data_IF_344008899022
#
_entry.id   IF_344008899022
#
_cell.length_a   1.000
_cell.length_b   1.000
_cell.length_c   1.000
_cell.angle_alpha   90.00
_cell.angle_beta   90.00
_cell.angle_gamma   90.00
#
_symmetry.space_group_name_H-M   'P 1'
#
loop_
_entity.id
_entity.type
_entity.pdbx_description
1 polymer ?
#
# COMPACT_ATOMS: atom_id res chain seq x y z
N UNK A 1 -19.67 16.81 -11.06
CA UNK A 1 -18.40 16.97 -11.76
C UNK A 1 -17.51 16.05 -11.14
N UNK A 2 -16.80 14.57 -11.50
CA UNK A 2 -15.93 13.84 -11.36
C UNK A 2 -15.00 14.24 -11.22
N UNK A 3 -13.41 13.87 -10.49
CA UNK A 3 -12.82 13.53 -9.60
C UNK A 3 -11.44 13.73 -10.57
N UNK A 4 -12.00 13.40 -12.02
CA UNK A 4 -11.23 13.30 -13.08
C UNK A 4 -10.98 14.74 -13.70
N UNK A 5 -12.19 15.35 -13.92
CA UNK A 5 -12.12 16.38 -14.26
C UNK A 5 -11.41 17.10 -13.39
N UNK A 6 -11.42 17.33 -11.58
CA UNK A 6 -11.12 18.16 -11.07
C UNK A 6 -9.43 18.03 -11.01
N UNK A 7 -8.87 16.98 -11.33
CA UNK A 7 -7.94 16.78 -11.12
C UNK A 7 -7.51 17.36 -12.63
N UNK A 8 -7.55 17.40 -13.50
CA UNK A 8 -7.46 18.08 -14.71
C UNK A 8 -7.28 19.56 -14.91
N UNK A 9 -8.47 19.78 -14.23
CA UNK A 9 -8.44 21.23 -14.23
C UNK A 9 -7.31 22.36 -13.30
N UNK A 10 -7.48 21.58 -12.50
CA UNK A 10 -6.21 22.37 -11.20
C UNK A 10 -5.07 21.42 -10.46
N UNK A 11 -4.32 21.71 -11.72
CA UNK A 11 -3.01 20.23 -11.89
C UNK A 11 -1.99 20.38 -10.51
N UNK A 12 -1.52 22.25 -10.42
CA UNK A 12 -0.93 22.69 -9.66
C UNK A 12 -1.61 21.95 -7.87
N UNK A 13 -2.28 22.17 -7.86
CA UNK A 13 -3.59 21.87 -6.65
C UNK A 13 -3.47 20.52 -6.02
N UNK A 14 -3.61 19.63 -6.81
CA UNK A 14 -2.92 18.20 -6.99
C UNK A 14 -1.80 18.14 -6.63
N UNK A 15 -1.02 18.55 -7.61
CA UNK A 15 0.31 17.99 -7.03
C UNK A 15 0.79 18.35 -5.42
N UNK A 16 0.22 20.04 -4.99
CA UNK A 16 0.71 20.16 -3.77
C UNK A 16 -0.15 18.98 -2.76
N UNK A 17 -1.30 18.80 -2.63
CA UNK A 17 -1.64 17.64 -1.65
C UNK A 17 -1.47 16.41 -2.07
N UNK A 18 -1.15 16.25 -2.98
CA UNK A 18 0.12 14.60 -3.38
C UNK A 18 1.07 14.57 -2.50
N UNK A 19 2.09 15.33 -2.61
CA UNK A 19 3.12 16.17 -2.20
C UNK A 19 3.34 16.17 -0.74
N UNK A 20 2.71 17.28 0.25
CA UNK A 20 2.44 16.94 1.03
C UNK A 20 2.04 15.87 1.65
N UNK A 21 1.00 15.09 1.32
CA UNK A 21 0.57 13.98 1.76
C UNK A 21 1.23 12.53 1.77
N UNK A 22 1.91 13.02 0.76
CA UNK A 22 3.19 12.08 0.77
C UNK A 22 4.55 12.02 1.51
N UNK A 23 5.02 13.22 1.57
CA UNK A 23 6.06 13.67 2.37
C UNK A 23 5.54 13.12 4.18
N UNK A 24 4.04 13.66 4.66
CA UNK A 24 3.78 13.71 5.63
C UNK A 24 3.41 11.97 5.92
N UNK A 25 3.25 10.93 5.24
CA UNK A 25 2.92 9.85 5.66
C UNK A 25 4.47 9.30 5.49
N UNK A 26 5.57 9.61 4.76
CA UNK A 26 6.76 9.12 5.21
C UNK A 26 7.18 9.77 6.45
N UNK A 27 7.21 11.22 7.11
CA UNK A 27 7.82 11.25 8.23
C UNK A 27 7.06 10.09 9.23
N UNK A 28 5.76 10.45 9.20
CA UNK A 28 5.07 9.94 10.45
C UNK A 28 5.47 8.24 10.06
N UNK A 29 5.14 7.70 8.86
CA UNK A 29 5.72 6.04 9.01
C UNK A 29 7.19 5.56 9.05
N UNK A 30 8.10 6.52 8.87
CA UNK A 30 9.20 6.27 9.20
C UNK A 30 9.71 6.64 10.67
N UNK A 31 8.89 7.42 11.33
CA UNK A 31 8.99 7.82 12.65
C UNK A 31 8.17 6.28 13.67
N UNK A 32 7.14 6.12 13.27
CA UNK A 32 7.16 4.54 13.59
C UNK A 32 7.54 3.24 13.36
N UNK A 33 8.67 3.30 12.56
CA UNK A 33 9.23 2.23 11.82
C UNK A 33 10.46 2.19 12.25
N UNK A 34 11.03 3.50 13.26
CA UNK A 34 12.36 3.97 13.95
C UNK A 34 11.86 3.75 15.23
N UNK A 35 10.40 3.56 15.86
CA UNK A 35 10.10 3.28 17.30
C UNK A 35 9.95 1.74 17.15
N UNK A 36 9.15 1.31 16.62
CA UNK A 36 9.06 -0.37 16.31
C UNK A 36 10.26 -1.30 16.09
N UNK A 37 11.18 -0.65 15.47
CA UNK A 37 13.09 -1.51 15.40
C UNK A 37 13.77 -1.20 16.14
N UNK A 38 14.07 0.48 16.70
CA UNK A 38 15.08 0.59 17.59
C UNK A 38 14.64 0.37 19.09
N UNK A 39 13.06 0.48 19.35
CA UNK A 39 13.19 0.63 20.93
C UNK A 39 12.07 -1.01 21.27
N UNK A 40 12.23 -1.56 20.37
CA UNK A 40 11.26 -2.97 20.41
C UNK A 40 10.03 -2.77 21.15
N UNK A 41 9.38 -2.09 21.00
CA UNK A 41 8.12 -1.73 21.79
C UNK A 41 6.65 -2.64 21.66
N UNK A 42 7.15 -3.56 20.87
CA UNK A 42 6.02 -4.50 20.46
C UNK A 42 6.94 -5.82 20.56
N UNK A 43 6.16 -7.06 21.09
CA UNK A 43 6.61 -8.23 21.13
C UNK A 43 7.33 -8.93 19.24
N UNK A 44 8.29 -9.86 19.56
CA UNK A 44 8.76 -9.63 18.56
C UNK A 44 8.26 -10.21 17.42
N UNK A 45 7.24 -11.49 17.64
CA UNK A 45 6.30 -11.52 16.13
C UNK A 45 5.73 -10.40 15.89
N UNK A 46 4.96 -9.89 16.53
CA UNK A 46 3.94 -8.42 16.57
C UNK A 46 4.72 -7.61 15.51
N UNK A 47 6.07 -7.26 15.75
CA UNK A 47 6.80 -6.14 15.42
C UNK A 47 7.07 -6.56 14.08
N UNK A 48 6.85 -7.55 13.68
CA UNK A 48 7.26 -7.72 11.73
C UNK A 48 6.41 -7.73 11.19
N UNK A 49 4.97 -7.58 11.99
CA UNK A 49 3.85 -7.12 10.94
C UNK A 49 4.01 -6.05 10.58
N UNK A 50 4.10 -5.04 12.08
CA UNK A 50 4.10 -3.59 12.16
C UNK A 50 5.33 -3.19 10.81
N UNK A 51 6.39 -3.64 11.10
CA UNK A 51 7.43 -2.94 10.04
C UNK A 51 6.97 -3.51 8.48
N UNK A 52 6.94 -4.35 8.23
CA UNK A 52 5.65 -4.81 6.76
C UNK A 52 4.80 -4.10 6.42
N UNK A 53 4.20 -3.62 7.29
CA UNK A 53 3.23 -2.26 7.28
C UNK A 53 3.59 -1.42 7.27
N UNK A 54 4.86 -0.83 7.61
CA UNK A 54 5.61 0.74 7.69
C UNK A 54 6.21 0.69 6.32
N UNK A 55 6.58 -0.41 5.71
CA UNK A 55 7.16 -0.39 4.77
C UNK A 55 6.53 -0.35 3.55
N UNK A 56 5.39 -0.92 3.80
CA UNK A 56 4.42 -0.87 2.54
C UNK A 56 3.95 0.94 2.69
N UNK A 57 3.90 1.70 3.57
CA UNK A 57 3.65 3.18 3.52
C UNK A 57 4.20 3.78 3.05
N UNK A 58 5.58 3.46 3.49
CA UNK A 58 6.79 4.06 3.24
C UNK A 58 7.12 4.51 1.58
N UNK A 59 6.88 3.21 0.82
CA UNK A 59 6.51 2.90 -0.22
C UNK A 59 6.03 3.72 -0.93
N UNK A 60 4.54 3.48 -0.45
CA UNK A 60 3.58 4.26 -1.05
C UNK A 60 3.55 6.05 -0.51
N UNK A 61 4.04 6.24 0.35
CA UNK A 61 4.84 7.65 0.52
C UNK A 61 5.67 8.16 -0.45
N UNK A 62 6.82 7.70 -0.75
CA UNK A 62 7.86 7.49 -2.04
C UNK A 62 7.27 7.48 -3.36
N UNK A 63 6.29 7.05 -3.85
CA UNK A 63 5.41 6.76 -4.64
C UNK A 63 4.49 8.40 -5.12
N UNK A 64 4.09 8.37 -3.83
CA UNK A 64 3.52 9.70 -4.14
C UNK A 64 4.41 10.88 -4.33
N UNK A 65 5.13 10.94 -3.68
CA UNK A 65 6.29 12.59 -3.58
C UNK A 65 6.82 12.29 -5.14
N UNK A 66 7.32 11.41 -5.28
CA UNK A 66 8.78 11.43 -6.62
C UNK A 66 7.84 11.32 -7.96
N UNK A 67 7.04 10.00 -7.94
CA UNK A 67 5.91 10.11 -9.55
C UNK A 67 4.90 10.58 -9.19
N UNK A 68 4.01 10.53 -8.55
CA UNK A 68 2.26 10.49 -9.31
C UNK A 68 2.25 12.14 -8.88
N UNK A 69 2.69 12.53 -7.75
CA UNK A 69 2.57 14.61 -7.46
C UNK A 69 3.30 15.24 -8.83
N UNK A 70 4.80 15.15 -8.95
CA UNK A 70 5.45 15.70 -9.80
C UNK A 70 4.78 15.55 -11.28
N UNK A 71 4.63 13.97 -11.22
CA UNK A 71 3.79 13.64 -12.54
C UNK A 71 2.44 14.89 -13.37
N UNK A 72 1.81 15.20 -12.37
CA UNK A 72 0.85 16.31 -12.92
C UNK A 72 1.51 17.85 -13.78
N UNK A 73 2.91 18.07 -12.78
CA UNK A 73 3.25 18.68 -13.85
C UNK A 73 4.38 18.90 -14.71
N UNK A 74 5.02 17.39 -14.21
CA UNK A 74 6.15 17.60 -15.60
C UNK A 74 5.72 16.58 -16.63
N UNK A 75 4.46 16.23 -16.52
CA UNK A 75 4.00 15.27 -17.74
C UNK A 75 4.58 13.96 -17.75
N UNK A 76 4.74 13.23 -16.90
CA UNK A 76 5.31 11.97 -17.17
C UNK A 76 4.66 10.81 -18.48
N UNK A 77 5.09 9.83 -18.75
CA UNK A 77 4.73 9.24 -19.90
C UNK A 77 3.52 8.55 -18.87
N UNK A 78 2.40 7.44 -19.63
CA UNK A 78 1.46 7.28 -18.84
C UNK A 78 1.41 6.17 -18.37
N UNK A 79 2.30 5.17 -19.65
CA UNK A 79 3.12 3.54 -18.22
C UNK A 79 3.56 3.93 -17.10
N UNK A 80 4.18 5.17 -16.83
CA UNK A 80 5.28 5.21 -15.42
C UNK A 80 3.81 5.43 -14.64
N UNK A 81 2.80 6.32 -15.17
CA UNK A 81 2.07 6.52 -14.06
C UNK A 81 1.27 5.61 -13.41
N UNK A 82 0.34 4.39 -14.67
CA UNK A 82 -0.21 3.19 -14.25
C UNK A 82 0.62 2.47 -13.25
N UNK A 83 2.05 2.32 -13.84
CA UNK A 83 2.75 1.77 -13.24
C UNK A 83 3.05 1.84 -11.57
N UNK A 84 3.32 3.00 -11.45
CA UNK A 84 3.42 3.98 -10.10
C UNK A 84 2.25 4.06 -8.97
N UNK A 85 0.84 4.21 -10.01
CA UNK A 85 -0.45 3.99 -8.89
C UNK A 85 -0.38 2.36 -8.52
N UNK A 86 0.01 1.27 -9.72
CA UNK A 86 -0.35 -0.39 -9.45
C UNK A 86 0.29 -0.56 -8.02
N UNK A 87 1.67 0.27 -8.03
CA UNK A 87 2.45 -0.07 -6.92
C UNK A 87 2.18 0.58 -5.52
N UNK A 88 1.67 1.69 -5.32
CA UNK A 88 0.68 2.27 -3.97
C UNK A 88 -0.63 1.51 -4.15
N UNK A 89 -0.96 0.80 -4.91
CA UNK A 89 -2.08 -0.38 -4.79
C UNK A 89 -1.93 -1.71 -3.85
N UNK A 90 -0.46 -2.28 -4.68
CA UNK A 90 -0.23 -3.25 -3.86
C UNK A 90 0.13 -3.41 -2.33
N UNK A 91 0.48 -1.96 -2.13
CA UNK A 91 1.29 -1.38 -1.11
C UNK A 91 0.23 -1.41 0.35
N UNK A 92 -1.24 -0.45 -0.25
CA UNK A 92 -2.33 -0.31 0.10
C UNK A 92 -3.00 -1.62 0.70
N UNK A 93 -3.41 -2.45 -0.22
CA UNK A 93 -3.57 -3.87 -0.15
C UNK A 93 -2.81 -4.91 1.31
N UNK A 94 -1.56 -4.93 0.99
CA UNK A 94 -0.37 -5.47 2.05
C UNK A 94 -0.63 -4.55 3.72
N UNK A 95 -1.07 -3.36 3.57
CA UNK A 95 -1.12 -2.65 4.40
C UNK A 95 -2.75 -3.08 5.26
N UNK A 96 -3.82 -3.23 4.71
CA UNK A 96 -5.43 -3.96 5.12
C UNK A 96 -4.67 -4.93 5.45
N UNK A 97 -4.27 -5.93 5.21
CA UNK A 97 -4.18 -7.40 4.98
C UNK A 97 -2.72 -7.57 6.18
N UNK A 98 -2.38 -7.10 6.42
CA UNK A 98 -1.51 -6.65 7.76
C UNK A 98 -2.03 -6.20 8.81
N UNK A 99 -3.47 -5.32 8.68
CA UNK A 99 -4.14 -4.95 9.64
C UNK A 99 -5.23 -5.94 9.92
N UNK A 100 -5.73 -6.70 9.11
CA UNK A 100 -6.26 -7.88 9.22
C UNK A 100 -5.31 -9.04 10.56
N UNK A 101 -4.08 -9.25 10.02
CA UNK A 101 -2.88 -10.20 10.54
C UNK A 101 -2.85 -9.46 11.80
N UNK A 102 -2.61 -8.24 12.72
CA UNK A 102 -2.74 -7.78 13.48
C UNK A 102 -4.32 -8.14 14.31
N UNK A 103 -5.22 -7.88 13.68
CA UNK A 103 -6.82 -7.90 14.53
C UNK A 103 -6.35 -9.58 14.86
N UNK A 104 -6.21 -10.73 14.11
CA UNK A 104 -6.48 -12.06 14.08
C UNK A 104 -5.26 -12.04 15.08
N UNK A 105 -4.13 -11.93 15.16
CA UNK A 105 -2.89 -12.22 16.68
C UNK A 105 -3.75 -11.09 17.55
N UNK A 106 -4.50 -10.42 17.90
CA UNK A 106 -4.86 -9.62 19.20
C UNK A 106 -6.15 -10.62 19.71
N UNK A 107 -7.26 -11.46 18.51
CA UNK A 107 -8.18 -11.96 19.01
C UNK A 107 -7.69 -13.21 19.35
N UNK A 108 -6.45 -13.83 18.17
CA UNK A 108 -6.41 -15.64 19.26
C UNK A 108 -5.99 -15.09 20.37
N UNK A 109 -4.85 -13.83 20.80
CA UNK A 109 -4.35 -13.95 22.00
C UNK A 109 -5.23 -13.83 23.20
N UNK A 110 -6.83 -13.36 22.93
CA UNK A 110 -7.60 -12.81 24.30
C UNK A 110 -8.86 -14.45 24.11
N UNK A 111 -8.90 -15.12 23.13
CA UNK A 111 -9.15 -16.44 22.64
C UNK A 111 -9.13 -16.98 23.30
N UNK A 112 -7.86 -17.79 22.67
CA UNK A 112 -6.96 -19.09 22.85
C UNK A 112 -5.49 -18.69 23.13
N UNK A 113 -5.64 -17.98 24.67
CA UNK A 113 -3.89 -17.78 25.09
C UNK A 113 -3.03 -19.02 25.03
N UNK A 114 -3.45 -20.37 25.08
CA UNK A 114 -2.06 -21.46 25.60
C UNK A 114 -1.99 -21.78 24.07
N UNK A 115 -2.74 -21.79 23.32
CA UNK A 115 -2.33 -22.33 21.37
C UNK A 115 -2.05 -21.34 21.23
N UNK A 116 -2.04 -20.33 21.09
CA UNK A 116 -1.28 -19.16 20.89
C UNK A 116 0.32 -19.07 20.70
N UNK A 117 1.11 -19.29 21.70
CA UNK A 117 2.27 -19.21 21.73
C UNK A 117 2.90 -20.57 20.35
N UNK A 118 1.58 -21.61 20.34
CA UNK A 118 2.12 -22.66 19.31
C UNK A 118 2.10 -22.09 17.78
N UNK A 119 0.50 -21.22 17.70
CA UNK A 119 0.23 -20.48 16.35
C UNK A 119 0.98 -19.68 15.82
N UNK A 120 1.16 -18.52 16.81
CA UNK A 120 1.94 -17.18 16.50
C UNK A 120 3.70 -17.41 16.85
N UNK A 121 4.57 -18.81 16.05
CA UNK A 121 5.64 -18.81 16.07
C UNK A 121 6.56 -17.24 14.91
N UNK A 122 8.15 -16.85 15.64
CA UNK A 122 8.90 -16.17 14.78
C UNK A 122 8.57 -16.49 13.14
N UNK A 123 8.70 -17.61 12.68
CA UNK A 123 8.86 -18.17 11.45
C UNK A 123 7.49 -18.33 11.02
N UNK A 124 6.43 -18.22 11.57
CA UNK A 124 4.91 -18.48 10.59
C UNK A 124 4.30 -17.40 10.40
N UNK A 125 4.92 -16.26 11.43
CA UNK A 125 4.08 -14.68 11.22
C UNK A 125 5.23 -14.00 10.30
N UNK A 126 6.48 -14.85 9.92
CA UNK A 126 7.00 -14.24 8.65
C UNK A 126 6.63 -15.32 7.16
N UNK A 127 6.01 -16.30 7.78
CA UNK A 127 5.68 -17.17 6.28
C UNK A 127 3.94 -16.17 6.04
N UNK A 128 3.28 -15.73 7.07
CA UNK A 128 2.11 -14.97 6.40
C UNK A 128 2.52 -13.91 6.24
N UNK A 129 3.40 -13.13 6.26
CA UNK A 129 3.50 -11.49 5.74
C UNK A 129 4.11 -11.54 4.74
N UNK A 130 5.21 -12.83 4.37
CA UNK A 130 5.52 -13.21 2.97
C UNK A 130 4.51 -14.13 1.89
N UNK A 131 3.46 -14.42 2.42
CA UNK A 131 1.95 -14.99 1.54
C UNK A 131 1.06 -13.61 1.51
N UNK A 132 1.50 -12.78 2.39
CA UNK A 132 0.44 -11.51 2.36
C UNK A 132 0.83 -10.67 0.74
N UNK A 133 2.26 -10.32 1.10
CA UNK A 133 3.23 -9.89 0.00
C UNK A 133 2.59 -10.35 -1.42
N UNK A 134 3.18 -11.88 -1.26
CA UNK A 134 2.63 -12.71 -3.01
C UNK A 134 1.19 -12.39 -3.10
N UNK A 135 0.15 -12.53 -2.35
CA UNK A 135 -1.23 -12.52 -2.49
C UNK A 135 -1.42 -11.42 -2.92
N UNK A 136 -0.69 -10.14 -2.62
CA UNK A 136 -1.36 -8.89 -3.46
C UNK A 136 -0.84 -8.81 -4.69
N UNK A 137 0.61 -9.33 -5.06
CA UNK A 137 1.61 -9.18 -6.24
C UNK A 137 0.09 -9.99 -7.11
N UNK A 138 0.26 -11.78 -6.51
CA UNK A 138 -0.77 -12.25 -7.67
C UNK A 138 -1.81 -11.54 -7.77
N UNK A 139 -2.67 -10.63 -7.08
CA UNK A 139 -4.17 -10.10 -7.12
C UNK A 139 -3.83 -9.15 -8.58
N UNK A 140 -2.51 -8.51 -9.02
CA UNK A 140 -2.17 -7.54 -10.00
C UNK A 140 -2.04 -8.34 -11.10
N UNK A 141 -1.72 -9.62 -11.42
CA UNK A 141 -1.18 -10.43 -12.34
C UNK A 141 -2.15 -10.52 -13.52
N UNK A 142 -3.68 -10.52 -13.20
CA UNK A 142 -4.44 -10.49 -14.13
C UNK A 142 -4.23 -9.46 -15.01
N UNK A 143 -3.72 -8.36 -14.63
CA UNK A 143 -3.87 -7.04 -15.11
C UNK A 143 -2.64 -6.74 -16.38
N UNK A 144 -2.27 -8.06 -16.12
CA UNK A 144 -1.01 -8.29 -17.34
C UNK A 144 -1.17 -9.18 -18.39
N UNK A 145 -1.87 -10.38 -17.85
CA UNK A 145 -1.90 -11.57 -18.66
C UNK A 145 -3.11 -11.63 -19.57
N UNK A 146 -4.13 -11.06 -18.95
CA UNK A 146 -4.88 -11.06 -20.08
C UNK A 146 -5.22 -10.13 -21.08
N UNK A 147 -4.70 -10.25 -22.47
CA UNK A 147 -4.90 -9.50 -23.45
C UNK A 147 -6.09 -8.51 -23.46
N UNK A 148 -5.98 -6.88 -23.80
CA UNK A 148 -7.06 -5.99 -23.99
C UNK A 148 -7.10 -5.19 -22.25
N UNK A 149 -6.97 -5.65 -21.13
CA UNK A 149 -6.90 -5.16 -19.89
C UNK A 149 -6.58 -3.76 -19.83
N UNK A 150 -4.80 -3.99 -20.17
CA UNK A 150 -4.13 -2.95 -20.04
C UNK A 150 -4.36 -1.76 -21.10
N UNK A 151 -5.01 -2.01 -22.82
CA UNK A 151 -5.08 -0.99 -23.28
C UNK A 151 -6.47 -0.18 -23.21
N UNK A 152 -7.41 -0.99 -22.57
CA UNK A 152 -8.94 -0.49 -22.35
C UNK A 152 -8.22 0.99 -20.88
N UNK A 153 -7.49 0.22 -20.40
CA UNK A 153 -6.56 1.09 -18.73
C UNK A 153 -5.69 2.55 -19.72
N UNK A 154 -5.31 2.16 -20.80
CA UNK A 154 -4.59 3.48 -21.20
C UNK A 154 -5.56 4.24 -22.61
N UNK A 155 -6.25 3.63 -23.04
CA UNK A 155 -6.96 4.42 -24.23
C UNK A 155 -8.55 5.02 -24.18
N UNK A 156 -9.31 4.48 -23.18
CA UNK A 156 -10.17 4.65 -22.96
C UNK A 156 -11.72 4.57 -22.16
N UNK A 157 -11.27 4.24 -20.90
CA UNK A 157 -12.72 4.49 -20.15
C UNK A 157 -11.88 4.72 -18.34
N UNK A 158 -11.42 5.80 -17.59
CA UNK A 158 -10.63 6.13 -16.60
C UNK A 158 -11.94 5.78 -15.63
N UNK A 159 -13.11 5.35 -16.06
CA UNK A 159 -14.00 4.49 -15.08
C UNK A 159 -14.12 3.73 -14.17
N UNK A 160 -13.16 2.90 -14.64
CA UNK A 160 -12.88 1.42 -13.96
C UNK A 160 -11.93 1.12 -13.12
N UNK A 161 -11.19 1.93 -13.18
CA UNK A 161 -9.55 1.64 -12.15
C UNK A 161 -10.27 2.83 -11.00
N UNK A 162 -10.50 3.79 -11.28
CA UNK A 162 -10.97 4.52 -9.97
C UNK A 162 -11.62 3.74 -8.91
N UNK A 163 -12.82 3.20 -9.61
CA UNK A 163 -14.19 2.31 -9.24
C UNK A 163 -13.13 1.13 -7.96
N UNK A 164 -12.21 0.86 -8.81
CA UNK A 164 -11.15 -0.20 -8.02
C UNK A 164 -10.37 0.20 -6.54
N UNK A 165 -10.22 1.57 -6.75
CA UNK A 165 -9.08 2.03 -6.03
C UNK A 165 -9.89 2.60 -4.65
N UNK A 166 -11.02 3.32 -4.80
CA UNK A 166 -11.93 3.71 -3.97
C UNK A 166 -12.60 3.16 -3.20
N UNK A 167 -12.71 1.58 -3.10
CA UNK A 167 -13.20 0.59 -1.99
C UNK A 167 -11.74 -0.60 -1.34
#
# INVERSE_FOLDING_TARGET
>A
MGADAFVKDHPFFTFVILVVGGLSGILVNSFILYKVIYRKVFGRSFGWIWISRGIAYFITGLVFLTIVGPGFLIGFPALIFVIAMQVALVCSLVSILSNFLIAMNRCLLIVIPFTFKHIFTRSRTLLLIALTWLFTIGTMTPAYVIPGCLEEATNGNEHVFLLTTLI
#
